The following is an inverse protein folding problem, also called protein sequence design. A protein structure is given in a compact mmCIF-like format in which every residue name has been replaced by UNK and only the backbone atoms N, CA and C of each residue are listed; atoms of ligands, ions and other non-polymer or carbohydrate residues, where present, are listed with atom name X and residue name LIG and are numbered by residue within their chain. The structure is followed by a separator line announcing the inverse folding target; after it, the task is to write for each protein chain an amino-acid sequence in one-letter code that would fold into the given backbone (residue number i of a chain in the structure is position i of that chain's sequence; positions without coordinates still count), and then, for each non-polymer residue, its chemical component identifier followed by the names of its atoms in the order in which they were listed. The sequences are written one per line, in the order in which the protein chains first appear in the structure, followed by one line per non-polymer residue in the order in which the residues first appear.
data_IF_709193841010
#
_entry.id   IF_709193841010
#
_cell.length_a   1.000
_cell.length_b   1.000
_cell.length_c   1.000
_cell.angle_alpha   90.00
_cell.angle_beta   90.00
_cell.angle_gamma   90.00
#
_symmetry.space_group_name_H-M   'P 1'
#
loop_
_entity.id
_entity.type
_entity.pdbx_description
1 polymer ?
#
# COMPACT_ATOMS: atom_id res chain seq x y z
N UNK A 1 5.62 -5.00 -11.59
CA UNK A 1 5.35 -5.02 -13.65
C UNK A 1 4.22 -5.04 -14.29
N UNK A 2 3.98 -6.44 -14.08
CA UNK A 2 2.72 -7.29 -15.67
C UNK A 2 1.16 -6.50 -14.73
N UNK A 3 0.77 -6.79 -13.67
CA UNK A 3 -0.02 -6.21 -13.36
C UNK A 3 -0.39 -4.89 -13.68
N UNK A 4 0.71 -3.94 -13.42
CA UNK A 4 0.28 -2.80 -13.73
C UNK A 4 0.11 -1.98 -14.83
N UNK A 5 1.36 -3.01 -15.87
CA UNK A 5 1.11 -2.75 -17.09
C UNK A 5 0.00 -2.83 -17.92
N UNK A 6 -0.86 -4.42 -17.69
CA UNK A 6 -2.42 -4.95 -17.69
C UNK A 6 -3.20 -3.40 -17.27
N UNK A 7 -3.47 -2.64 -16.25
CA UNK A 7 -4.45 -1.54 -15.47
C UNK A 7 -4.00 -0.65 -16.53
N UNK A 8 -2.80 -0.26 -16.52
CA UNK A 8 -2.56 0.79 -17.73
C UNK A 8 -3.15 0.58 -19.14
N UNK A 9 -3.16 -0.40 -19.53
CA UNK A 9 -3.70 -0.68 -21.25
C UNK A 9 -5.16 -1.26 -21.22
N UNK A 10 -5.98 -1.74 -19.61
CA UNK A 10 -7.08 -2.06 -19.85
C UNK A 10 -8.29 -1.49 -20.57
N UNK A 11 -8.00 0.01 -20.50
CA UNK A 11 -9.08 0.87 -20.77
C UNK A 11 -8.43 1.77 -22.22
N UNK A 12 -7.68 1.82 -22.64
CA UNK A 12 -7.08 2.14 -24.35
C UNK A 12 -6.49 1.03 -25.10
N UNK A 13 -5.83 -0.21 -25.15
CA UNK A 13 -5.73 -1.24 -25.40
C UNK A 13 -5.85 -2.22 -25.24
N UNK A 14 -7.10 -2.82 -25.20
CA UNK A 14 -7.17 -4.18 -24.92
C UNK A 14 -6.25 -4.97 -25.23
N UNK A 15 -5.85 -5.31 -26.77
CA UNK A 15 -4.88 -6.49 -27.14
C UNK A 15 -3.48 -6.33 -26.22
N UNK A 16 -2.89 -5.06 -25.76
CA UNK A 16 -1.73 -4.61 -24.98
C UNK A 16 -1.70 -4.98 -23.78
N UNK A 17 -3.33 -5.11 -23.62
CA UNK A 17 -3.42 -5.12 -22.04
C UNK A 17 -3.75 -6.59 -21.77
N UNK A 18 -4.44 -7.61 -22.78
CA UNK A 18 -4.41 -8.98 -23.25
C UNK A 18 -2.75 -9.96 -22.47
N UNK A 19 -2.23 -9.09 -23.42
CA UNK A 19 -0.77 -9.77 -23.59
C UNK A 19 0.34 -9.50 -22.45
N UNK A 20 -0.03 -8.58 -21.63
CA UNK A 20 0.56 -8.77 -20.23
C UNK A 20 0.03 -9.52 -19.04
N UNK A 21 -1.59 -9.81 -18.88
CA UNK A 21 -2.18 -9.92 -18.51
C UNK A 21 -2.20 -11.83 -18.58
N UNK A 22 -2.06 -12.44 -19.78
CA UNK A 22 -1.59 -13.77 -20.07
C UNK A 22 -0.35 -13.81 -19.64
N UNK A 23 0.69 -12.86 -19.71
CA UNK A 23 2.00 -13.01 -19.11
C UNK A 23 2.35 -13.26 -17.59
N UNK A 24 1.23 -12.64 -17.40
CA UNK A 24 0.86 -12.38 -15.79
C UNK A 24 0.41 -13.79 -15.14
N UNK A 25 -0.34 -14.35 -15.96
CA UNK A 25 -1.30 -15.03 -15.54
C UNK A 25 -0.32 -16.57 -15.53
N UNK A 26 0.63 -17.02 -16.83
CA UNK A 26 1.48 -17.85 -17.05
C UNK A 26 2.92 -17.76 -16.25
N UNK A 27 3.30 -16.50 -15.88
CA UNK A 27 4.58 -16.61 -15.21
C UNK A 27 4.55 -16.70 -13.78
N UNK A 28 3.13 -16.15 -13.06
CA UNK A 28 2.93 -16.16 -12.06
C UNK A 28 1.43 -16.00 -11.45
N UNK A 29 1.09 -17.42 -11.60
CA UNK A 29 -0.11 -18.28 -11.49
C UNK A 29 -0.59 -18.00 -10.14
N UNK A 30 -0.10 -18.07 -8.87
CA UNK A 30 -0.47 -18.15 -8.03
C UNK A 30 0.08 -16.33 -6.61
N UNK A 31 0.41 -15.65 -7.83
CA UNK A 31 0.42 -14.07 -7.27
C UNK A 31 -1.11 -13.67 -7.09
N UNK A 32 -1.26 -13.03 -5.88
CA UNK A 32 -1.92 -11.95 -5.37
C UNK A 32 -2.88 -11.02 -6.98
N UNK A 33 -1.90 -10.67 -7.76
CA UNK A 33 -2.43 -9.78 -8.95
C UNK A 33 -2.80 -10.56 -9.83
N UNK A 34 -2.56 -11.77 -9.89
CA UNK A 34 -3.19 -12.88 -10.45
C UNK A 34 -4.60 -13.35 -10.60
N UNK A 35 -4.63 -13.28 -9.62
CA UNK A 35 -6.18 -13.45 -8.29
C UNK A 35 -6.98 -12.47 -8.73
N UNK A 36 -6.47 -11.54 -8.55
CA UNK A 36 -7.11 -9.99 -8.77
C UNK A 36 -7.83 -9.93 -10.16
N UNK A 37 -6.53 -10.35 -11.26
CA UNK A 37 -7.55 -10.41 -12.62
C UNK A 37 -8.59 -11.49 -13.05
N UNK A 38 -8.31 -12.71 -12.55
CA UNK A 38 -9.16 -14.00 -12.37
C UNK A 38 -10.47 -13.64 -11.90
N UNK A 39 -10.58 -13.08 -10.56
CA UNK A 39 -11.29 -12.96 -9.90
C UNK A 39 -12.68 -11.74 -10.19
N UNK A 40 -12.27 -10.57 -11.04
CA UNK A 40 -13.28 -9.43 -11.32
C UNK A 40 -14.37 -10.24 -11.87
N UNK A 41 -14.67 -11.61 -12.44
CA UNK A 41 -15.68 -11.95 -13.10
C UNK A 41 -16.39 -13.03 -12.09
N UNK A 42 -16.22 -13.11 -10.66
CA UNK A 42 -16.77 -14.15 -9.81
C UNK A 42 -16.85 -13.82 -8.42
N UNK A 43 -16.52 -13.02 -7.88
CA UNK A 43 -16.87 -12.06 -6.72
C UNK A 43 -18.47 -12.09 -6.46
N UNK A 44 -19.00 -12.51 -7.09
CA UNK A 44 -20.58 -12.23 -6.99
C UNK A 44 -20.89 -13.78 -6.39
N UNK A 45 -20.29 -14.74 -7.01
CA UNK A 45 -21.11 -16.04 -6.77
C UNK A 45 -20.22 -17.34 -5.53
N UNK A 46 -19.87 -17.12 -5.25
CA UNK A 46 -19.03 -17.43 -4.41
C UNK A 46 -18.87 -17.12 -2.84
N UNK A 47 -20.47 -17.05 -2.10
CA UNK A 47 -21.10 -16.95 -0.96
C UNK A 47 -20.23 -17.60 0.60
N UNK A 48 -18.89 -18.18 0.23
CA UNK A 48 -18.42 -19.00 1.76
C UNK A 48 -17.55 -17.82 2.27
N UNK A 49 -17.66 -18.42 3.87
CA UNK A 49 -17.23 -16.92 4.47
C UNK A 49 -15.68 -17.09 4.38
N UNK A 50 -14.88 -18.25 3.38
CA UNK A 50 -13.46 -17.99 3.54
C UNK A 50 -12.60 -17.45 2.40
N UNK A 51 -14.02 -17.67 1.33
CA UNK A 51 -13.75 -17.19 0.28
C UNK A 51 -13.68 -15.58 0.10
N UNK A 52 -14.88 -14.68 0.83
CA UNK A 52 -14.87 -13.71 1.14
C UNK A 52 -14.15 -12.70 2.27
N UNK A 53 -13.64 -13.60 3.16
CA UNK A 53 -12.51 -13.21 4.19
C UNK A 53 -11.22 -13.12 3.52
N UNK A 54 -10.59 -13.83 2.07
CA UNK A 54 -9.75 -14.30 1.26
C UNK A 54 -9.68 -12.85 1.21
N UNK A 55 -11.24 -12.64 0.20
CA UNK A 55 -11.53 -11.31 -0.48
C UNK A 55 -10.53 -10.01 0.12
N UNK A 56 -11.03 -9.87 1.10
CA UNK A 56 -10.52 -9.01 2.12
C UNK A 56 -9.16 -8.88 2.57
N UNK A 57 -8.61 -10.44 2.62
CA UNK A 57 -7.11 -10.35 2.88
C UNK A 57 -6.24 -9.48 1.42
N UNK A 58 -6.81 -9.98 0.48
CA UNK A 58 -6.32 -9.31 -0.96
C UNK A 58 -6.42 -7.43 -1.17
N UNK A 59 -7.82 -7.22 -0.54
CA UNK A 59 -8.03 -5.57 -0.46
C UNK A 59 -6.45 -4.92 0.68
N UNK A 60 -6.46 -5.72 1.75
CA UNK A 60 -5.27 -5.02 2.66
C UNK A 60 -3.91 -5.50 1.77
N UNK A 61 -3.79 -6.18 1.28
CA UNK A 61 -2.46 -6.71 0.43
C UNK A 61 -2.57 -5.41 -0.54
N UNK A 62 -3.48 -4.79 -1.33
CA UNK A 62 -3.65 -3.87 -2.21
C UNK A 62 -3.60 -2.74 -1.76
N UNK A 63 -3.04 -2.66 -0.51
CA UNK A 63 -3.66 -1.50 0.12
C UNK A 63 -4.64 -0.43 0.22
N UNK A 64 -5.96 -1.48 0.38
CA UNK A 64 -7.18 -0.89 0.66
C UNK A 64 -7.64 -0.69 1.85
N UNK A 65 -6.73 -0.18 2.85
CA UNK A 65 -6.85 0.18 3.96
C UNK A 65 -8.13 0.45 4.71
N UNK A 66 -8.22 2.36 3.65
CA UNK A 66 -9.61 2.81 4.54
C UNK A 66 -10.89 2.05 4.14
N UNK A 67 -10.81 1.04 3.19
CA UNK A 67 -12.19 0.40 2.41
C UNK A 67 -12.37 -0.50 3.66
N UNK A 68 -11.81 -1.54 3.91
CA UNK A 68 -11.49 -2.32 5.21
C UNK A 68 -12.45 -1.75 6.48
N UNK A 69 -11.49 -0.30 6.87
CA UNK A 69 -12.14 0.44 7.84
C UNK A 69 -13.69 1.12 7.86
N UNK A 70 -13.73 1.76 6.43
CA UNK A 70 -15.16 2.20 6.58
C UNK A 70 -16.30 1.19 6.87
N UNK A 71 -16.16 -0.36 6.36
CA UNK A 71 -17.43 -1.02 5.71
C UNK A 71 -17.01 -2.11 6.85
N UNK A 72 -16.15 -1.87 7.77
CA UNK A 72 -15.87 -3.22 8.83
C UNK A 72 -16.96 -3.66 9.40
N UNK A 73 -18.35 -3.07 9.92
CA UNK A 73 -19.24 -3.22 10.41
C UNK A 73 -20.41 -4.05 9.46
N UNK A 74 -20.36 -4.00 8.01
CA UNK A 74 -20.98 -4.64 6.79
C UNK A 74 -19.93 -6.08 7.05
N UNK A 75 -18.91 -5.72 6.84
CA UNK A 75 -17.80 -7.34 6.99
C UNK A 75 -18.16 -8.13 8.25
N UNK A 76 -18.45 -7.30 9.35
CA UNK A 76 -18.50 -8.06 11.07
C UNK A 76 -19.81 -8.94 10.41
N UNK A 77 -21.00 -8.14 9.95
CA UNK A 77 -22.17 -8.64 10.08
C UNK A 77 -22.35 -9.69 9.16
N UNK A 78 -21.24 -9.83 8.21
CA UNK A 78 -21.60 -11.14 6.89
C UNK A 78 -20.74 -12.31 7.81
N UNK A 79 -19.53 -11.98 8.44
CA UNK A 79 -19.01 -13.33 9.15
C UNK A 79 -19.31 -13.54 9.99
N UNK A 80 -20.45 -12.94 10.93
CA UNK A 80 -20.58 -13.42 12.26
C UNK A 80 -20.97 -15.44 12.45
N UNK A 81 -20.56 -15.78 13.69
CA UNK A 81 -21.06 -16.81 13.37
C UNK A 81 -20.12 -18.09 12.64
N UNK A 82 -18.84 -17.26 11.72
CA UNK A 82 -18.12 -18.04 11.06
C UNK A 82 -16.56 -18.97 11.48
N UNK A 83 -16.15 -18.32 12.71
CA UNK A 83 -15.10 -18.57 13.24
C UNK A 83 -14.31 -18.02 12.72
N UNK A 84 -14.07 -16.65 11.73
CA UNK A 84 -12.92 -16.17 11.20
C UNK A 84 -13.54 -13.98 11.83
N UNK A 85 -14.45 -14.23 12.72
CA UNK A 85 -14.24 -13.28 13.71
C UNK A 85 -13.35 -12.15 14.12
N UNK A 86 -12.57 -12.82 14.53
CA UNK A 86 -10.73 -12.60 15.64
C UNK A 86 -10.11 -12.10 14.48
N UNK A 87 -9.65 -12.84 13.15
CA UNK A 87 -9.12 -12.89 12.32
C UNK A 87 -9.88 -11.64 11.66
N UNK A 88 -10.95 -11.13 11.17
CA UNK A 88 -11.55 -9.99 10.82
C UNK A 88 -10.50 -8.89 11.42
N UNK A 89 -11.26 -9.07 13.10
CA UNK A 89 -10.93 -7.96 14.13
C UNK A 89 -9.26 -7.42 13.59
N UNK A 90 -8.90 -8.56 13.44
CA UNK A 90 -7.22 -8.29 13.73
C UNK A 90 -6.63 -7.71 12.17
N UNK A 91 -7.74 -8.09 11.38
CA UNK A 91 -7.20 -7.62 9.94
C UNK A 91 -7.65 -6.05 9.93
N UNK A 92 -8.77 -5.93 10.37
CA UNK A 92 -9.43 -4.36 10.72
C UNK A 92 -8.32 -3.53 11.37
N UNK A 93 -7.92 -4.19 12.51
CA UNK A 93 -6.84 -3.47 13.63
C UNK A 93 -5.18 -3.10 12.68
N UNK A 94 -5.04 -4.21 11.78
CA UNK A 94 -3.90 -3.28 10.98
C UNK A 94 -3.81 -3.04 10.25
N UNK A 95 -5.19 -2.73 9.22
CA UNK A 95 -5.17 -1.86 8.80
C UNK A 95 -5.42 -0.13 8.90
N UNK A 96 -5.93 -0.11 10.30
CA UNK A 96 -5.98 1.21 11.24
C UNK A 96 -4.37 1.47 11.64
N UNK A 97 -3.37 0.51 11.61
CA UNK A 97 -2.21 0.43 11.78
C UNK A 97 -1.54 0.89 11.01
N UNK A 98 -1.81 0.90 9.91
CA UNK A 98 -1.05 1.23 8.33
C UNK A 98 -1.67 2.88 7.77
N UNK A 99 -2.83 3.18 8.33
CA UNK A 99 -3.39 4.34 8.38
C UNK A 99 -3.39 5.71 8.99
N UNK A 100 -2.82 5.11 10.59
CA UNK A 100 -3.36 6.20 11.80
C UNK A 100 -1.86 5.57 12.28
N UNK A 101 -0.77 4.74 12.28
CA UNK A 101 0.00 4.64 13.00
C UNK A 101 0.28 4.06 13.61
N UNK A 102 1.67 3.52 14.75
CA UNK A 102 2.12 2.21 15.45
C UNK A 102 0.96 3.06 16.83
N UNK A 103 1.07 4.16 16.92
CA UNK A 103 -0.22 4.37 18.34
C UNK A 103 -1.48 4.12 18.38
N UNK A 104 -1.96 4.04 17.49
CA UNK A 104 -3.25 3.54 17.07
C UNK A 104 -3.12 1.85 17.43
N UNK A 105 -2.09 1.66 16.36
CA UNK A 105 -2.34 0.22 15.97
C UNK A 105 -2.16 -0.37 17.17
N UNK A 106 -1.06 -0.16 18.79
CA UNK A 106 -0.88 -0.58 19.61
C UNK A 106 -2.00 -0.37 20.70
N UNK A 107 -2.83 0.50 20.36
CA UNK A 107 -4.66 0.96 21.29
C UNK A 107 -5.33 0.13 20.69
N UNK A 108 -5.37 -0.16 19.54
CA UNK A 108 -6.36 -1.44 19.09
C UNK A 108 -6.12 -2.33 19.60
N UNK A 109 -4.78 -3.02 19.44
CA UNK A 109 -4.27 -4.50 19.89
C UNK A 109 -4.69 -4.45 21.47
N UNK A 110 -4.66 -3.90 22.41
CA UNK A 110 -4.86 -3.82 23.90
C UNK A 110 -6.38 -3.88 23.86
N UNK A 111 -7.06 -2.93 23.45
CA UNK A 111 -8.55 -3.39 23.14
C UNK A 111 -8.98 -4.21 22.73
N UNK A 112 -7.61 -4.94 21.82
CA UNK A 112 -8.39 -6.70 21.43
C UNK A 112 -8.01 -7.25 22.50
N UNK A 113 -7.05 -7.68 23.42
CA UNK A 113 -6.85 -7.91 24.60
C UNK A 113 -7.61 -8.11 25.36
N UNK A 114 -8.21 -6.88 25.67
CA UNK A 114 -8.83 -6.82 26.90
C UNK A 114 -10.71 -7.60 26.66
N UNK A 115 -11.08 -7.50 25.11
CA UNK A 115 -12.14 -8.03 24.96
C UNK A 115 -12.71 -9.14 24.30
N UNK A 116 -10.50 -10.14 24.14
CA UNK A 116 -10.20 -11.69 23.98
C UNK A 116 -9.58 -12.15 24.02
N UNK A 117 -9.47 -12.03 25.95
CA UNK A 117 -8.50 -12.50 26.67
C UNK A 117 -7.58 -13.67 26.76
N UNK A 118 -8.78 -14.84 26.20
CA UNK A 118 -8.56 -16.13 25.76
C UNK A 118 -8.48 -16.92 24.67
N UNK A 119 -8.48 -15.87 23.57
CA UNK A 119 -8.02 -16.38 21.95
C UNK A 119 -7.14 -16.97 21.82
N UNK A 120 -7.10 -17.86 20.56
CA UNK A 120 -5.64 -17.90 20.26
C UNK A 120 -5.31 -16.77 19.29
N UNK A 121 -5.68 -16.26 19.02
CA UNK A 121 -5.82 -14.38 17.99
C UNK A 121 -4.61 -13.38 19.40
N UNK A 122 -5.33 -13.59 20.68
CA UNK A 122 -4.99 -12.93 21.68
C UNK A 122 -3.48 -13.35 21.90
N UNK A 123 -2.80 -14.29 21.91
CA UNK A 123 -1.10 -14.98 22.31
C UNK A 123 -0.66 -14.60 21.19
N UNK A 124 -0.97 -14.33 19.84
CA UNK A 124 -0.10 -13.97 19.19
C UNK A 124 -0.09 -12.31 18.83
N UNK A 125 -1.02 -11.44 19.39
CA UNK A 125 -1.51 -10.16 19.78
C UNK A 125 -0.69 -9.77 21.12
N UNK A 126 -0.32 -11.06 21.99
CA UNK A 126 0.77 -10.55 22.92
C UNK A 126 2.15 -10.68 22.66
N UNK A 127 2.52 -11.72 21.80
CA UNK A 127 3.44 -11.68 21.59
C UNK A 127 4.17 -10.44 20.73
N UNK A 128 3.07 -9.93 19.83
CA UNK A 128 3.20 -9.12 18.92
C UNK A 128 3.36 -7.29 19.67
N UNK A 129 3.33 -6.89 20.66
CA UNK A 129 2.95 -6.08 21.70
C UNK A 129 4.65 -6.06 22.26
N UNK A 130 4.90 -7.34 23.03
CA UNK A 130 5.88 -8.00 23.54
C UNK A 130 7.12 -7.12 22.72
N UNK A 131 6.90 -7.83 21.33
CA UNK A 131 8.29 -7.68 20.58
C UNK A 131 8.25 -6.34 19.96
N UNK A 132 7.44 -5.25 20.29
CA UNK A 132 7.28 -3.82 19.96
C UNK A 132 8.13 -3.12 21.07
N UNK A 133 7.85 -3.47 22.62
CA UNK A 133 8.58 -3.10 23.54
C UNK A 133 9.70 -3.19 24.17
N UNK A 134 10.42 -4.77 23.08
CA UNK A 134 11.39 -4.81 23.75
C UNK A 134 12.57 -5.15 22.72
N UNK A 135 12.07 -4.69 21.16
CA UNK A 135 13.10 -4.39 19.91
C UNK A 135 12.93 -2.95 20.09
N UNK A 136 13.27 -1.64 20.55
CA UNK A 136 13.51 -0.93 19.23
C UNK A 136 14.19 -0.93 18.16
N UNK A 137 13.60 -0.40 17.00
CA UNK A 137 13.88 -0.66 16.05
C UNK A 137 15.27 -0.09 15.65
N UNK A 138 16.38 -0.96 16.24
CA UNK A 138 17.73 -0.54 15.51
C UNK A 138 17.92 -1.02 14.39
N UNK A 139 17.48 0.17 13.28
CA UNK A 139 17.65 0.02 12.38
C UNK A 139 19.63 0.22 11.99
N UNK A 140 19.84 -1.16 11.59
CA UNK A 140 21.41 -1.21 10.76
C UNK A 140 21.60 0.12 10.23
N UNK A 141 22.43 0.92 9.96
CA UNK A 141 22.73 2.40 9.64
C UNK A 141 23.06 2.31 8.06
N UNK A 142 23.07 0.85 7.51
CA UNK A 142 23.64 0.23 5.85
C UNK A 142 23.08 1.27 4.63
N UNK A 143 21.91 1.85 4.68
CA UNK A 143 21.29 1.81 3.25
C UNK A 143 21.54 3.49 3.48
N UNK A 144 22.33 3.90 2.02
CA UNK A 144 22.28 5.26 1.79
C UNK A 144 21.11 5.45 0.39
N UNK A 145 20.22 4.73 0.64
CA UNK A 145 19.13 4.81 -0.43
C UNK A 145 18.18 6.10 0.22
N UNK A 146 17.72 6.61 -1.43
CA UNK A 146 16.59 7.83 -0.71
C UNK A 146 15.67 7.25 -1.71
N UNK A 147 14.85 7.53 -1.13
CA UNK A 147 13.26 8.24 -1.52
C UNK A 147 12.81 9.66 -2.31
N UNK A 148 12.39 9.63 -3.01
CA UNK A 148 11.54 11.14 -3.69
C UNK A 148 9.87 10.41 -3.36
N UNK A 149 9.38 11.34 -2.65
CA UNK A 149 8.33 11.30 -1.96
C UNK A 149 6.92 12.24 -2.82
N UNK A 150 5.89 12.06 -3.51
CA UNK A 150 5.17 12.95 -4.10
C UNK A 150 4.06 12.62 -3.37
N UNK A 151 3.12 13.97 -2.38
CA UNK A 151 2.51 13.90 -2.03
C UNK A 151 0.87 13.85 -2.61
N UNK A 152 -0.14 13.41 -2.39
CA UNK A 152 -1.79 13.96 -2.40
C UNK A 152 -2.28 14.01 -1.63
N UNK A 153 -2.89 14.35 -1.60
CA UNK A 153 -4.40 15.14 -0.53
C UNK A 153 -5.50 14.72 -1.48
N UNK A 154 -6.99 13.86 -1.00
CA UNK A 154 -8.24 13.77 -1.27
C UNK A 154 -8.03 13.34 -3.02
N UNK A 155 -7.05 13.12 -3.43
CA UNK A 155 -6.64 12.32 -4.95
C UNK A 155 -7.36 10.88 -4.76
N UNK A 156 -8.53 10.66 -5.89
CA UNK A 156 -8.61 9.90 -6.56
C UNK A 156 -7.53 8.76 -6.70
N UNK A 157 -7.89 7.52 -6.58
CA UNK A 157 -6.98 5.84 -6.78
C UNK A 157 -6.44 6.27 -8.13
N UNK A 158 -7.65 6.71 -9.22
CA UNK A 158 -7.46 6.40 -10.46
C UNK A 158 -6.29 7.15 -11.51
N UNK A 159 -6.90 9.04 -10.33
CA UNK A 159 -5.71 9.69 -10.93
C UNK A 159 -4.65 9.39 -10.36
N UNK A 160 -4.25 8.96 -9.13
CA UNK A 160 -2.79 9.07 -8.67
C UNK A 160 -1.97 7.90 -9.50
N UNK A 161 -2.96 6.42 -10.10
CA UNK A 161 -2.35 5.52 -10.97
C UNK A 161 -1.92 6.11 -11.87
N UNK A 162 -2.95 6.70 -12.98
CA UNK A 162 -2.76 7.70 -13.85
C UNK A 162 -1.27 8.35 -13.73
N UNK A 163 -1.50 8.94 -13.04
CA UNK A 163 -0.03 10.14 -12.60
C UNK A 163 1.41 9.25 -12.63
N UNK A 164 1.37 8.24 -11.70
CA UNK A 164 2.27 7.46 -11.28
C UNK A 164 3.10 6.26 -12.74
N UNK A 165 1.93 5.97 -13.71
CA UNK A 165 1.95 5.52 -15.22
C UNK A 165 2.95 6.21 -15.84
N UNK A 166 2.64 7.75 -15.79
CA UNK A 166 3.05 8.67 -16.85
C UNK A 166 4.66 8.72 -16.47
N UNK A 167 5.03 8.58 -15.08
CA UNK A 167 6.25 8.58 -14.61
C UNK A 167 7.25 7.61 -14.89
N UNK A 168 6.63 6.62 -14.87
CA UNK A 168 7.09 5.25 -15.20
C UNK A 168 7.47 5.29 -16.53
N UNK A 169 6.58 5.33 -17.70
CA UNK A 169 7.20 5.83 -19.40
C UNK A 169 8.15 6.84 -19.18
N UNK A 170 8.00 7.92 -18.69
CA UNK A 170 9.25 9.06 -18.91
C UNK A 170 10.36 8.89 -17.96
N UNK A 171 10.59 8.04 -16.90
CA UNK A 171 12.12 7.77 -16.34
C UNK A 171 12.09 6.49 -16.85
N UNK A 172 11.24 5.89 -17.44
CA UNK A 172 11.95 4.54 -18.37
C UNK A 172 12.92 5.19 -19.97
N UNK A 173 12.59 6.25 -20.05
CA UNK A 173 13.13 6.77 -21.26
C UNK A 173 14.21 7.60 -20.85
N UNK A 174 14.39 7.59 -19.67
CA UNK A 174 15.52 8.13 -19.36
C UNK A 174 16.89 7.97 -18.35
N UNK A 175 16.51 6.51 -17.78
CA UNK A 175 17.26 5.79 -16.97
C UNK A 175 16.80 4.12 -17.61
N UNK A 176 17.92 3.80 -17.97
CA UNK A 176 18.47 2.10 -18.44
C UNK A 176 17.47 0.77 -17.79
N UNK A 177 17.84 1.28 -16.41
CA UNK A 177 17.38 0.26 -15.27
C UNK A 177 16.11 0.53 -14.65
N UNK A 178 15.09 0.76 -15.43
CA UNK A 178 13.67 1.18 -14.76
C UNK A 178 13.50 1.93 -13.69
N UNK A 179 13.03 2.91 -12.73
CA UNK A 179 12.99 3.48 -11.53
C UNK A 179 11.69 2.53 -11.04
N UNK A 180 11.96 1.81 -9.63
CA UNK A 180 11.00 1.46 -8.61
C UNK A 180 9.90 2.31 -8.62
N UNK A 181 8.82 2.10 -8.51
CA UNK A 181 7.78 3.87 -8.11
C UNK A 181 6.57 2.80 -7.97
N UNK A 182 5.99 3.03 -6.47
CA UNK A 182 5.46 2.66 -5.51
C UNK A 182 4.23 3.57 -5.10
N UNK A 183 2.92 3.22 -5.35
CA UNK A 183 1.77 4.12 -4.31
C UNK A 183 2.02 4.08 -3.08
N UNK A 184 1.75 4.41 -2.14
CA UNK A 184 2.14 4.20 -0.72
C UNK A 184 0.79 4.81 0.11
N UNK A 185 -0.36 4.26 0.48
CA UNK A 185 -1.43 4.91 1.31
C UNK A 185 -0.68 4.85 2.59
N UNK A 186 -0.55 7.03 2.78
CA UNK A 186 -0.29 7.77 4.51
C UNK A 186 -1.63 7.63 5.18
N UNK A 187 -2.35 8.21 4.82
CA UNK A 187 -3.67 8.76 6.10
C UNK A 187 -4.51 8.01 5.15
N UNK A 188 -5.78 8.52 5.81
CA UNK A 188 -7.12 8.86 5.89
C UNK A 188 -7.59 9.32 4.65
N UNK A 189 -6.57 10.80 4.32
CA UNK A 189 -6.81 11.94 3.15
C UNK A 189 -5.59 11.84 2.56
N UNK A 190 -4.38 11.15 2.79
CA UNK A 190 -2.92 11.63 2.20
C UNK A 190 -2.81 9.78 1.17
N UNK A 191 -1.90 10.07 0.72
CA UNK A 191 -1.19 9.10 -0.52
C UNK A 191 -0.19 9.54 -0.95
N UNK A 192 0.70 8.70 -1.49
CA UNK A 192 2.56 9.06 -1.78
C UNK A 192 2.61 8.70 -3.14
N UNK A 193 2.99 8.90 -4.26
CA UNK A 193 4.11 8.55 -4.85
C UNK A 193 5.36 8.52 -4.53
N UNK A 194 6.05 7.57 -4.38
CA UNK A 194 7.35 6.74 -4.14
C UNK A 194 8.26 6.17 -5.35
N UNK A 195 9.10 7.38 -5.14
CA UNK A 195 10.20 6.56 -6.61
C UNK A 195 11.58 6.05 -5.65
N UNK A 196 12.08 5.41 -6.18
CA UNK A 196 13.16 4.64 -5.35
C UNK A 196 14.02 4.58 -6.06
N UNK A 197 15.19 5.31 -4.99
CA UNK A 197 16.66 5.38 -6.12
C UNK A 197 17.47 4.36 -5.14
N UNK A 198 18.08 3.87 -6.51
CA UNK A 198 19.25 3.09 -5.78
C UNK A 198 20.54 3.61 -5.13
N UNK A 199 20.95 4.71 -5.44
CA UNK A 199 22.10 5.69 -5.25
C UNK A 199 21.51 6.64 -4.67
N UNK A 200 22.95 7.58 -4.70
CA UNK A 200 23.05 9.05 -3.42
C UNK A 200 22.32 9.88 -4.04
N UNK A 201 22.74 11.11 -3.61
CA UNK A 201 21.48 12.26 -3.72
C UNK A 201 21.99 13.07 -5.26
N UNK A 202 22.97 12.87 -6.15
CA UNK A 202 22.94 13.14 -7.24
C UNK A 202 22.00 12.66 -7.89
N UNK A 203 21.53 11.59 -7.93
CA UNK A 203 19.96 10.70 -8.61
C UNK A 203 18.48 11.53 -8.01
N UNK A 204 18.32 11.80 -7.24
CA UNK A 204 17.47 12.75 -6.52
C UNK A 204 17.36 14.40 -7.38
N UNK A 205 18.10 15.13 -7.44
CA UNK A 205 18.65 15.77 -7.91
C UNK A 205 18.20 15.84 -9.52
N UNK A 206 18.73 15.05 -9.89
CA UNK A 206 17.82 14.78 -11.37
C UNK A 206 16.80 14.33 -11.22
N UNK A 207 16.19 13.59 -10.67
CA UNK A 207 14.70 12.84 -10.95
C UNK A 207 13.44 14.18 -10.48
N UNK A 208 14.16 15.35 -9.31
CA UNK A 208 13.71 16.52 -9.13
C UNK A 208 13.35 17.70 -10.46
N UNK A 209 14.36 17.65 -11.28
CA UNK A 209 14.32 18.34 -12.45
C UNK A 209 13.62 17.79 -13.21
N UNK A 210 14.11 16.30 -13.60
CA UNK A 210 12.92 15.88 -14.80
C UNK A 210 11.63 15.87 -14.02
N UNK A 211 11.18 15.95 -13.12
CA UNK A 211 9.98 16.08 -12.07
C UNK A 211 8.99 17.92 -12.87
N UNK A 212 10.34 19.01 -12.25
CA UNK A 212 10.01 19.98 -13.25
C UNK A 212 9.65 20.24 -14.94
N UNK A 213 10.38 19.42 -15.86
CA UNK A 213 10.28 19.49 -17.18
C UNK A 213 8.73 18.99 -17.71
N UNK A 214 8.41 17.91 -16.86
CA UNK A 214 7.21 17.25 -17.22
C UNK A 214 6.07 18.17 -17.34
N UNK A 215 5.81 18.14 -18.68
CA UNK A 215 3.67 18.44 -19.07
C UNK A 215 3.04 17.67 -18.28
N UNK A 216 2.54 18.74 -17.58
CA UNK A 216 1.53 18.73 -16.79
C UNK A 216 1.57 17.80 -15.61
N UNK A 217 2.62 17.74 -14.87
CA UNK A 217 3.17 18.03 -13.69
C UNK A 217 2.92 19.50 -12.77
N UNK A 218 1.57 20.07 -12.30
CA UNK A 218 1.99 21.25 -11.89
C UNK A 218 2.76 21.45 -10.88
N UNK A 219 3.57 22.38 -10.82
CA UNK A 219 4.32 22.18 -9.47
C UNK A 219 4.26 22.78 -7.75
N UNK A 220 2.71 22.66 -8.07
CA UNK A 220 2.00 22.98 -6.68
C UNK A 220 1.54 21.21 -6.19
N UNK A 221 2.44 20.32 -6.37
CA UNK A 221 2.82 19.20 -5.49
C UNK A 221 2.91 19.05 -4.48
N UNK A 222 3.20 19.26 -2.97
CA UNK A 222 4.13 18.63 -1.86
C UNK A 222 4.75 17.51 -2.28
N UNK A 223 5.83 18.06 -2.31
CA UNK A 223 7.32 16.71 -2.23
C UNK A 223 8.00 16.70 -1.26
N UNK A 224 8.80 16.22 -1.66
CA UNK A 224 9.93 15.57 -0.14
C UNK A 224 11.17 14.38 -0.67
N UNK A 225 12.29 14.71 -0.52
CA UNK A 225 13.11 13.70 -0.13
C UNK A 225 13.61 13.07 1.11
N UNK A 226 13.66 11.68 0.99
CA UNK A 226 14.04 11.19 2.48
C UNK A 226 14.77 9.98 2.73
N UNK A 227 15.61 9.68 3.58
CA UNK A 227 16.48 8.39 3.26
C UNK A 227 15.26 7.22 3.61
N UNK A 228 15.88 5.83 2.84
CA UNK A 228 14.86 4.63 3.11
C UNK A 228 14.40 4.55 4.32
N UNK A 229 14.93 4.63 5.29
CA UNK A 229 15.06 4.41 6.83
C UNK A 229 14.20 5.84 8.00
N UNK A 230 14.40 6.91 7.11
CA UNK A 230 13.41 8.14 7.76
C UNK A 230 12.23 7.84 7.55
N UNK A 231 11.81 7.59 5.92
CA UNK A 231 10.19 7.17 5.21
C UNK A 231 9.75 5.93 6.20
N UNK A 232 10.61 5.19 6.02
CA UNK A 232 10.38 4.06 7.06
C UNK A 232 9.21 4.39 8.73
N UNK A 233 10.46 5.70 9.28
CA UNK A 233 9.69 5.99 10.36
C UNK A 233 8.63 6.84 9.92
N UNK A 234 8.34 8.09 9.23
CA UNK A 234 7.96 8.67 8.83
C UNK A 234 5.79 7.39 8.51
N UNK A 235 6.58 6.91 7.87
CA UNK A 235 5.24 5.61 7.34
C UNK A 235 4.71 5.06 9.08
N UNK A 236 5.36 4.69 9.62
CA UNK A 236 5.26 3.63 10.58
C UNK A 236 4.70 4.76 12.06
N UNK A 237 5.22 6.05 12.04
CA UNK A 237 4.92 6.94 13.20
C UNK A 237 3.48 7.94 13.09
N UNK A 238 3.61 8.14 11.32
CA UNK A 238 2.61 9.09 10.68
C UNK A 238 3.15 10.91 11.17
N UNK A 239 4.54 10.73 11.13
CA UNK A 239 5.39 11.43 11.43
C UNK A 239 5.34 13.24 10.52
N UNK A 240 5.14 12.74 8.98
CA UNK A 240 5.08 14.17 8.60
C UNK A 240 3.75 14.61 8.16
N UNK A 241 3.39 15.71 7.98
CA UNK A 241 2.39 16.89 8.12
C UNK A 241 2.56 17.91 7.05
N UNK A 242 1.85 17.94 6.25
CA UNK A 242 1.98 18.77 4.88
C UNK A 242 1.95 20.59 5.73
N UNK A 243 3.29 21.39 4.77
CA UNK A 243 3.68 22.30 5.01
C UNK A 243 2.45 23.09 4.99
N UNK A 244 2.38 24.18 6.54
CA UNK A 244 1.15 24.48 6.28
C UNK A 244 1.87 26.39 5.68
N UNK A 245 1.10 26.83 4.77
CA UNK A 245 1.86 28.06 3.91
C UNK A 245 0.89 29.43 4.83
#
# INVERSE_FOLDING_TARGET
ALYNLYKIHETNDTTYASKFRDKLIQKYPKSIYTSDLLDTRNFEKDKSPNNFFSSLHKKFMLQKFLDIIVNKNEYRKRLIGTGLELKLELLIINSIGRLRGINEWKKELENFLEKYPNSEESNQVKKLLNNIITKPTEMKPTSKKFKWIIVFSNTSEAEIQKLREKMILELNKRFESGKKITVDSYTDTYSFIVVHTENQYPEVNLLLKIWSDLPGFQNNLDNFVALSREYRKIQKEKTWKPQTN
#
